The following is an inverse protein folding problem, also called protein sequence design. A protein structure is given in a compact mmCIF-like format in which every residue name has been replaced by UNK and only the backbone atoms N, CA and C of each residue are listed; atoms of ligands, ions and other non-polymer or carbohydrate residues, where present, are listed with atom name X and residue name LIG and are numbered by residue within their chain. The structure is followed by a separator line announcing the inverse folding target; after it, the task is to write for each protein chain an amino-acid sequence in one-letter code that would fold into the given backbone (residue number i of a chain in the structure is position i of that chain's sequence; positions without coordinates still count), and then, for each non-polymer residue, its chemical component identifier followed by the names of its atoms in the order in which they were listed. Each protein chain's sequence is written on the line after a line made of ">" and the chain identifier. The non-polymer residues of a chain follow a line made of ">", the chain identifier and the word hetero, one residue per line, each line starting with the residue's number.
data_IF_420898393914
#
_entry.id   IF_420898393914
#
_cell.length_a   1.000
_cell.length_b   1.000
_cell.length_c   1.000
_cell.angle_alpha   90.00
_cell.angle_beta   90.00
_cell.angle_gamma   90.00
#
_symmetry.space_group_name_H-M   'P 1'
#
loop_
_entity.id
_entity.type
_entity.pdbx_description
1 polymer ?
#
# COMPACT_ATOMS: atom_id res chain seq x y z
N UNK A 1 14.86 50.55 -64.42
CA UNK A 1 14.74 51.37 -62.74
C UNK A 1 14.96 50.02 -61.51
N UNK A 2 16.40 50.23 -61.22
CA UNK A 2 16.90 50.98 -60.33
C UNK A 2 16.47 51.49 -58.92
N UNK A 3 17.10 51.14 -58.02
CA UNK A 3 17.30 51.83 -56.40
C UNK A 3 16.84 51.09 -55.89
N UNK A 4 17.60 50.26 -54.65
CA UNK A 4 18.13 51.05 -53.63
C UNK A 4 17.16 52.12 -52.63
N UNK A 5 18.09 52.30 -51.39
CA UNK A 5 18.26 51.88 -50.26
C UNK A 5 17.83 51.34 -49.04
N UNK A 6 17.88 51.04 -47.75
CA UNK A 6 19.50 50.90 -47.23
C UNK A 6 19.38 49.80 -45.57
N UNK A 7 20.46 50.09 -44.87
CA UNK A 7 20.32 49.53 -43.62
C UNK A 7 20.58 50.36 -43.07
N UNK A 8 20.28 49.95 -41.20
CA UNK A 8 21.06 50.73 -40.04
C UNK A 8 21.27 49.92 -38.87
N UNK A 9 22.56 49.51 -38.83
CA UNK A 9 22.80 48.63 -37.82
C UNK A 9 23.00 49.72 -36.49
N UNK A 10 22.87 49.33 -35.09
CA UNK A 10 23.54 50.02 -33.98
C UNK A 10 24.25 48.99 -33.28
N UNK A 11 25.46 49.79 -32.48
CA UNK A 11 26.51 49.28 -32.21
C UNK A 11 26.74 49.59 -30.68
N UNK A 12 27.01 48.49 -30.15
CA UNK A 12 27.96 48.43 -28.89
C UNK A 12 28.10 50.00 -27.90
N UNK A 13 27.62 49.52 -26.86
CA UNK A 13 28.52 50.56 -25.76
C UNK A 13 28.93 49.78 -24.42
N UNK A 14 30.49 49.66 -24.20
CA UNK A 14 30.98 48.95 -22.62
C UNK A 14 31.32 50.45 -22.01
N UNK A 15 31.13 50.14 -20.85
CA UNK A 15 31.10 51.21 -19.96
C UNK A 15 31.55 50.43 -18.44
N UNK A 16 32.67 50.55 -18.22
CA UNK A 16 33.18 50.41 -17.02
C UNK A 16 32.88 50.97 -16.25
N UNK A 17 32.72 51.07 -14.67
CA UNK A 17 32.46 52.07 -13.75
C UNK A 17 33.32 51.40 -12.53
N UNK A 18 33.45 52.43 -11.38
CA UNK A 18 34.90 51.70 -10.30
C UNK A 18 34.59 50.82 -9.53
N UNK A 19 35.76 50.19 -9.00
CA UNK A 19 35.44 49.33 -7.66
C UNK A 19 35.76 50.56 -6.66
N UNK A 20 34.55 50.46 -5.57
CA UNK A 20 35.27 51.14 -4.42
C UNK A 20 35.15 50.00 -3.45
N UNK A 21 35.95 50.10 -2.61
CA UNK A 21 36.61 48.91 -1.68
C UNK A 21 36.40 50.42 -0.02
N UNK A 22 35.88 49.61 0.66
CA UNK A 22 35.94 50.05 2.02
C UNK A 22 34.53 49.11 2.87
N UNK A 23 34.74 48.68 3.99
CA UNK A 23 35.87 48.78 4.85
C UNK A 23 36.00 47.52 6.29
N UNK A 24 36.89 47.29 6.92
CA UNK A 24 36.54 46.07 7.51
C UNK A 24 36.70 46.35 8.69
N UNK A 25 35.31 46.01 9.23
CA UNK A 25 35.11 46.37 10.72
C UNK A 25 33.92 45.36 11.19
N UNK A 26 34.65 44.10 11.54
CA UNK A 26 33.30 42.90 11.92
C UNK A 26 33.94 41.81 12.41
N UNK A 27 34.91 41.84 13.09
CA UNK A 27 35.47 40.84 14.01
C UNK A 27 35.29 39.20 14.12
N UNK A 28 36.98 38.67 13.76
CA UNK A 28 36.91 37.33 12.88
C UNK A 28 36.26 36.22 14.52
N UNK A 29 35.40 35.52 14.37
CA UNK A 29 34.86 35.10 14.86
C UNK A 29 35.58 33.41 14.30
N UNK A 30 35.91 32.61 14.13
CA UNK A 30 36.93 31.62 14.43
C UNK A 30 35.91 30.91 14.74
N UNK A 31 34.95 30.24 13.62
CA UNK A 31 33.75 29.35 13.90
C UNK A 31 34.59 28.01 13.76
N UNK A 32 35.14 27.06 14.79
CA UNK A 32 35.93 26.23 14.40
C UNK A 32 35.24 25.05 13.18
N UNK A 33 35.80 24.55 12.96
CA UNK A 33 34.94 23.18 12.20
C UNK A 33 34.52 22.39 13.60
N UNK A 34 33.03 22.74 12.84
CA UNK A 34 31.89 21.16 13.52
C UNK A 34 32.30 20.47 12.99
N UNK A 35 32.70 19.46 13.72
CA UNK A 35 33.14 17.95 13.47
C UNK A 35 31.82 17.79 12.65
N UNK A 36 33.17 16.51 11.50
CA UNK A 36 31.83 15.57 10.64
C UNK A 36 30.94 14.98 11.19
N UNK A 37 31.28 14.42 12.31
CA UNK A 37 30.15 13.56 13.47
C UNK A 37 28.84 14.90 13.56
N UNK A 38 28.49 15.68 13.42
CA UNK A 38 27.62 16.58 13.52
C UNK A 38 26.69 16.35 12.43
N UNK A 39 26.49 16.46 11.28
CA UNK A 39 25.76 16.40 10.04
C UNK A 39 25.54 15.01 9.53
N UNK A 40 25.62 13.87 10.34
CA UNK A 40 25.23 12.51 9.64
C UNK A 40 24.66 11.65 10.82
N UNK A 41 23.86 12.40 12.58
CA UNK A 41 23.67 11.38 13.05
C UNK A 41 21.58 12.01 12.65
N UNK A 42 20.61 11.51 12.31
CA UNK A 42 18.89 11.58 12.93
C UNK A 42 18.33 12.77 11.80
N UNK A 43 18.44 12.72 10.32
CA UNK A 43 17.42 14.03 9.60
C UNK A 43 17.62 15.17 9.98
N UNK A 44 18.70 15.77 10.28
CA UNK A 44 18.45 16.96 10.52
C UNK A 44 18.64 17.81 9.74
N UNK A 45 17.43 18.72 9.03
CA UNK A 45 17.62 19.69 8.38
C UNK A 45 16.06 20.49 7.65
N UNK A 46 15.07 19.97 7.50
CA UNK A 46 13.83 20.56 7.46
C UNK A 46 12.78 20.09 8.43
N UNK A 47 12.77 21.24 9.37
CA UNK A 47 12.01 21.35 10.67
C UNK A 47 10.05 21.17 10.70
N UNK A 48 9.86 21.64 9.10
CA UNK A 48 8.16 21.95 9.13
C UNK A 48 7.51 20.89 9.21
N UNK A 49 6.76 20.38 9.91
CA UNK A 49 5.31 19.27 9.89
C UNK A 49 4.19 19.97 8.77
N UNK A 50 3.69 20.69 8.81
CA UNK A 50 2.90 21.36 7.57
C UNK A 50 3.03 20.57 6.35
N UNK A 51 1.62 19.78 6.46
CA UNK A 51 1.92 19.08 5.13
C UNK A 51 1.79 19.67 3.63
N UNK A 52 1.52 21.04 3.82
CA UNK A 52 0.77 21.93 2.44
C UNK A 52 2.81 22.66 1.91
N UNK A 53 3.46 22.23 3.45
CA UNK A 53 4.46 23.28 2.79
C UNK A 53 5.78 22.14 2.79
N UNK A 54 5.33 20.63 3.11
CA UNK A 54 6.15 19.37 2.63
C UNK A 54 6.34 18.73 1.50
N UNK A 55 4.63 19.17 0.85
CA UNK A 55 3.95 18.82 -0.28
C UNK A 55 4.63 19.71 -1.32
N UNK A 56 4.73 20.65 -1.39
CA UNK A 56 5.23 21.94 -1.80
C UNK A 56 7.01 22.00 -1.92
N UNK A 57 7.48 21.49 -1.15
CA UNK A 57 8.86 21.44 -0.66
C UNK A 57 9.41 20.00 -1.39
N UNK A 58 8.79 18.93 -1.44
CA UNK A 58 9.47 17.45 -1.40
C UNK A 58 8.72 16.94 -2.59
N UNK A 59 7.80 17.57 -2.69
CA UNK A 59 6.24 16.42 -3.74
C UNK A 59 6.07 17.15 -4.96
N UNK A 60 5.66 18.66 -5.06
CA UNK A 60 5.58 19.53 -6.21
C UNK A 60 6.17 19.42 -7.35
N UNK A 61 7.40 19.60 -7.24
CA UNK A 61 8.59 19.56 -8.22
C UNK A 61 8.20 18.09 -9.52
N UNK A 62 7.90 17.36 -8.92
CA UNK A 62 7.37 16.41 -9.69
C UNK A 62 6.09 15.54 -10.24
N UNK A 63 5.13 16.38 -9.14
CA UNK A 63 3.66 15.85 -9.19
C UNK A 63 2.74 17.35 -9.60
N UNK A 64 3.60 18.33 -9.25
CA UNK A 64 3.11 19.49 -9.52
C UNK A 64 2.48 20.19 -8.46
N UNK A 65 2.27 22.03 -8.48
CA UNK A 65 1.65 22.21 -7.41
C UNK A 65 0.25 21.89 -6.82
N UNK A 66 -0.97 21.16 -7.89
CA UNK A 66 -2.10 20.95 -7.28
C UNK A 66 -2.31 19.42 -7.66
N UNK A 67 -1.23 18.33 -7.68
CA UNK A 67 -1.08 17.29 -8.22
C UNK A 67 -1.52 16.85 -9.35
N UNK A 68 -1.06 17.56 -10.16
CA UNK A 68 -1.93 17.27 -11.94
C UNK A 68 -1.21 16.04 -12.18
N UNK A 69 0.33 16.01 -11.94
CA UNK A 69 1.26 14.67 -12.68
C UNK A 69 1.99 15.96 -13.70
N UNK A 70 2.81 15.18 -14.62
CA UNK A 70 3.60 15.56 -15.86
C UNK A 70 3.95 15.34 -16.28
N UNK A 71 4.17 14.72 -17.63
CA UNK A 71 4.74 13.59 -18.47
C UNK A 71 5.44 14.74 -19.85
N UNK A 72 6.37 13.96 -19.90
CA UNK A 72 7.62 14.36 -21.00
C UNK A 72 9.34 13.81 -20.86
N UNK A 73 10.30 14.05 -20.11
CA UNK A 73 11.14 13.68 -19.73
C UNK A 73 11.35 12.29 -19.17
N UNK A 74 10.39 12.19 -17.97
CA UNK A 74 9.68 11.06 -17.47
C UNK A 74 8.34 10.89 -17.34
N UNK A 75 7.61 10.53 -16.69
CA UNK A 75 6.03 10.35 -16.40
C UNK A 75 5.79 10.17 -14.63
N UNK A 76 5.01 11.26 -14.65
CA UNK A 76 4.66 11.74 -13.16
C UNK A 76 2.96 11.72 -12.61
N UNK A 77 2.67 10.62 -12.21
CA UNK A 77 1.13 10.56 -12.02
C UNK A 77 0.62 11.55 -11.43
N UNK A 78 -0.76 11.75 -11.72
CA UNK A 78 -1.56 12.75 -10.78
C UNK A 78 -1.80 12.05 -9.95
N UNK A 79 -1.93 12.93 -8.73
CA UNK A 79 -2.18 12.97 -6.96
C UNK A 79 -3.59 13.51 -7.13
N UNK A 80 -4.02 14.46 -7.95
CA UNK A 80 -5.83 15.12 -8.10
C UNK A 80 -6.66 14.01 -8.53
N UNK A 81 -7.25 13.63 -7.71
CA UNK A 81 -8.50 12.76 -8.23
C UNK A 81 -8.31 11.22 -8.18
N UNK A 82 -6.78 10.94 -7.11
CA UNK A 82 -6.80 9.65 -7.85
C UNK A 82 -6.63 8.75 -6.45
N UNK A 83 -8.03 7.61 -6.92
CA UNK A 83 -8.40 6.66 -5.97
C UNK A 83 -7.28 5.52 -5.39
N UNK A 84 -5.69 5.66 -5.67
CA UNK A 84 -5.37 5.08 -4.95
C UNK A 84 -4.84 5.88 -3.80
N UNK A 85 -5.27 6.99 -3.57
CA UNK A 85 -4.77 7.78 -2.60
C UNK A 85 -5.82 7.78 -0.98
N UNK A 86 -6.97 7.00 -1.28
CA UNK A 86 -7.80 6.49 -0.69
C UNK A 86 -7.72 6.22 1.27
N UNK A 87 -6.45 5.40 1.02
CA UNK A 87 -5.92 4.68 2.24
C UNK A 87 -4.65 5.03 1.89
N UNK A 88 -3.81 5.90 3.45
CA UNK A 88 -3.30 6.17 3.69
C UNK A 88 -1.44 4.89 3.38
N UNK A 89 -2.01 3.89 4.02
CA UNK A 89 -1.45 2.58 3.51
C UNK A 89 -0.45 2.96 1.76
N UNK A 90 -0.87 2.74 1.10
CA UNK A 90 -0.53 3.26 -0.09
C UNK A 90 0.26 4.49 -0.40
N UNK A 91 0.00 5.62 -0.27
CA UNK A 91 1.18 6.84 -0.05
C UNK A 91 2.30 6.74 0.71
N UNK A 92 1.57 6.27 2.28
CA UNK A 92 2.87 5.98 3.20
C UNK A 92 4.42 4.80 2.02
N UNK A 93 3.34 4.38 2.35
CA UNK A 93 4.83 3.09 1.27
C UNK A 93 5.45 3.57 0.23
N UNK A 94 4.73 4.77 -0.38
CA UNK A 94 5.27 5.34 -1.70
C UNK A 94 6.22 6.12 -1.27
N UNK A 95 6.28 7.11 -0.38
CA UNK A 95 6.45 8.16 0.18
C UNK A 95 8.19 7.71 0.75
N UNK A 96 7.95 6.57 1.79
CA UNK A 96 8.85 5.86 2.49
C UNK A 96 9.90 5.30 1.85
N UNK A 97 9.27 4.15 0.82
CA UNK A 97 10.35 3.20 0.29
C UNK A 97 10.56 3.62 -1.29
N UNK A 98 9.54 4.36 -2.11
CA UNK A 98 9.55 5.08 -3.53
C UNK A 98 9.26 3.77 -3.99
N UNK A 99 8.60 4.29 -5.42
CA UNK A 99 8.58 3.46 -6.22
C UNK A 99 8.51 4.02 -8.28
N UNK A 100 9.77 2.74 -8.08
CA UNK A 100 9.71 3.04 -10.22
C UNK A 100 10.67 4.00 -9.89
N UNK A 101 10.35 5.40 -10.71
CA UNK A 101 11.28 6.70 -10.83
C UNK A 101 11.00 6.94 -9.38
N UNK A 102 10.10 7.21 -8.46
CA UNK A 102 9.92 8.45 -7.64
C UNK A 102 11.10 7.28 -6.36
N UNK A 103 11.98 8.25 -5.95
CA UNK A 103 12.92 7.96 -4.82
C UNK A 103 12.02 7.62 -3.37
N UNK A 104 12.49 7.07 -2.73
CA UNK A 104 12.02 7.04 -1.48
C UNK A 104 12.72 8.00 -0.18
N UNK A 105 11.58 8.55 0.31
CA UNK A 105 12.15 9.46 1.43
C UNK A 105 12.26 9.51 2.25
N UNK A 106 11.94 8.29 2.71
CA UNK A 106 12.08 8.31 4.43
C UNK A 106 13.68 8.74 5.49
N UNK A 107 14.35 8.54 4.66
CA UNK A 107 15.43 8.74 4.78
C UNK A 107 15.92 10.44 5.18
N UNK A 108 14.80 10.85 4.65
CA UNK A 108 14.69 12.71 4.54
C UNK A 108 13.94 13.25 5.21
N UNK A 109 12.42 12.49 5.57
CA UNK A 109 11.48 12.93 6.81
C UNK A 109 11.14 11.97 7.67
N UNK A 110 10.54 12.49 8.64
CA UNK A 110 10.26 11.68 9.92
C UNK A 110 9.07 11.48 9.56
N UNK A 111 8.46 10.75 10.59
CA UNK A 111 6.93 9.45 10.72
C UNK A 111 5.92 10.42 11.20
N UNK A 112 6.53 11.51 11.70
CA UNK A 112 4.93 13.36 11.54
C UNK A 112 5.28 13.45 10.61
N UNK A 113 6.31 13.85 9.68
CA UNK A 113 6.47 14.46 8.22
C UNK A 113 6.18 13.85 6.79
N UNK A 114 6.12 12.53 7.36
CA UNK A 114 5.19 11.76 6.44
C UNK A 114 3.76 10.84 6.20
N UNK A 115 3.55 11.34 7.53
CA UNK A 115 2.16 11.08 8.18
C UNK A 115 1.21 12.40 7.77
N UNK A 116 1.98 13.65 7.66
CA UNK A 116 1.22 14.97 7.41
C UNK A 116 1.19 15.16 6.19
N UNK A 117 2.62 15.16 5.45
CA UNK A 117 2.32 15.05 4.25
C UNK A 117 1.23 14.35 3.51
N UNK A 118 1.17 12.81 3.87
CA UNK A 118 0.23 11.96 3.24
C UNK A 118 -1.52 12.33 3.63
N UNK A 119 -1.41 12.79 4.77
CA UNK A 119 -2.70 13.44 5.01
C UNK A 119 -3.27 14.77 4.33
N UNK A 120 -2.65 15.75 3.30
CA UNK A 120 -2.58 17.19 2.88
C UNK A 120 -2.80 16.17 1.78
N UNK A 121 -2.21 14.99 0.86
CA UNK A 121 -2.33 14.37 -0.30
C UNK A 121 -3.88 14.05 -0.35
N UNK A 122 -4.55 13.22 0.67
CA UNK A 122 -5.30 12.94 0.43
C UNK A 122 -7.09 13.81 1.23
N UNK A 123 -6.85 14.84 1.78
CA UNK A 123 -7.55 15.68 1.87
C UNK A 123 -7.66 17.04 1.28
N UNK A 124 -6.41 17.78 0.26
CA UNK A 124 -6.23 18.36 -0.82
C UNK A 124 -5.65 18.01 -1.60
N UNK A 125 -5.45 18.98 -2.85
CA UNK A 125 -5.04 18.77 -4.04
C UNK A 125 -6.03 18.39 -5.27
N UNK A 126 -7.40 18.64 -4.79
CA UNK A 126 -8.47 18.31 -5.61
C UNK A 126 -8.96 16.66 -4.89
N UNK A 127 -8.20 15.49 -3.94
CA UNK A 127 -9.34 14.46 -3.18
C UNK A 127 -9.84 15.22 -1.92
N UNK A 128 -10.68 14.28 -1.46
CA UNK A 128 -11.88 14.53 -0.34
C UNK A 128 -11.65 13.76 0.75
N UNK A 129 -10.73 12.53 0.65
CA UNK A 129 -10.53 11.36 1.46
C UNK A 129 -10.45 11.63 3.07
N UNK A 130 -11.10 11.24 3.86
CA UNK A 130 -10.48 11.53 5.32
C UNK A 130 -9.45 10.41 5.49
N UNK A 131 -8.39 11.35 6.30
CA UNK A 131 -6.91 10.53 6.52
C UNK A 131 -7.51 9.60 7.51
N UNK A 132 -6.47 8.77 7.04
CA UNK A 132 -6.70 6.99 7.88
C UNK A 132 -5.13 6.93 8.53
N UNK A 133 -4.14 7.65 8.14
CA UNK A 133 -2.62 7.36 8.56
C UNK A 133 -2.35 7.16 10.06
N UNK A 134 -1.15 6.18 10.05
CA UNK A 134 -1.04 6.23 11.75
C UNK A 134 0.60 6.72 11.39
N UNK A 135 1.42 7.01 12.75
CA UNK A 135 2.54 7.03 13.04
C UNK A 135 3.42 5.50 13.23
N UNK A 136 2.29 4.60 13.48
CA UNK A 136 2.79 3.39 13.74
C UNK A 136 2.93 2.66 11.80
N UNK A 137 1.80 3.10 11.13
CA UNK A 137 1.75 2.67 9.70
C UNK A 137 3.12 3.12 9.28
N UNK A 138 3.59 4.56 9.87
CA UNK A 138 5.01 5.06 9.17
C UNK A 138 6.12 3.92 9.57
N UNK A 139 5.85 3.61 10.99
CA UNK A 139 7.23 3.50 11.22
C UNK A 139 7.16 1.76 11.45
N UNK A 140 6.06 0.65 10.57
CA UNK A 140 5.99 -0.17 10.18
C UNK A 140 6.34 -0.23 9.00
N UNK A 141 6.25 0.70 8.06
CA UNK A 141 6.98 1.01 6.47
C UNK A 141 8.18 1.31 6.64
N UNK A 142 8.84 1.02 7.11
CA UNK A 142 10.45 1.72 7.35
C UNK A 142 11.09 0.58 6.88
N UNK A 143 12.56 0.39 6.20
CA UNK A 143 13.16 -0.59 6.40
C UNK A 143 13.96 -1.05 7.89
N UNK A 144 13.71 -1.79 8.60
CA UNK A 144 13.94 -2.47 9.49
C UNK A 144 16.16 -2.15 9.20
N UNK A 145 16.95 -1.62 9.97
CA UNK A 145 18.41 -1.23 9.99
C UNK A 145 18.95 -2.78 9.86
N UNK A 146 19.81 -3.13 8.81
CA UNK A 146 20.61 -4.16 9.16
C UNK A 146 21.65 -4.19 10.06
N UNK A 147 21.44 -4.41 11.26
CA UNK A 147 22.04 -4.27 12.65
C UNK A 147 21.33 -4.71 13.97
N UNK A 148 19.68 -4.32 13.67
CA UNK A 148 19.17 -4.69 15.07
C UNK A 148 18.67 -6.78 14.01
N UNK A 149 19.68 -8.00 14.42
CA UNK A 149 19.30 -9.03 14.62
C UNK A 149 18.02 -9.07 15.76
N UNK A 150 17.26 -9.80 15.11
CA UNK A 150 15.98 -10.24 16.02
C UNK A 150 16.93 -10.46 17.47
N UNK A 151 17.37 -10.26 18.36
CA UNK A 151 17.76 -11.32 19.79
C UNK A 151 16.20 -11.78 20.12
N UNK A 152 16.40 -13.05 20.06
CA UNK A 152 15.96 -14.11 20.23
C UNK A 152 15.31 -13.89 22.12
N UNK A 153 14.47 -13.45 22.33
CA UNK A 153 13.91 -12.83 23.55
C UNK A 153 13.66 -14.33 24.48
N UNK A 154 14.54 -14.13 24.82
CA UNK A 154 14.39 -15.02 26.35
C UNK A 154 12.99 -14.63 26.90
N UNK A 155 12.63 -15.44 26.91
CA UNK A 155 11.07 -15.18 27.91
C UNK A 155 10.92 -15.47 29.26
N UNK A 156 11.15 -14.35 29.96
CA UNK A 156 11.31 -13.57 31.27
C UNK A 156 9.50 -13.66 31.20
N UNK A 157 8.64 -14.43 32.33
CA UNK A 157 7.51 -14.62 32.32
C UNK A 157 6.77 -13.32 33.02
N UNK A 158 7.08 -12.45 32.22
CA UNK A 158 6.85 -10.95 33.28
C UNK A 158 4.66 -10.85 33.06
N UNK A 159 4.20 -11.15 34.11
CA UNK A 159 3.38 -11.24 34.65
C UNK A 159 2.10 -10.92 33.63
N UNK A 160 1.56 -11.98 33.32
CA UNK A 160 0.13 -11.51 32.56
C UNK A 160 -1.05 -11.02 33.55
N UNK A 161 -1.72 -10.05 32.79
CA UNK A 161 -2.79 -9.55 33.59
C UNK A 161 -3.65 -10.74 33.58
N UNK A 162 -4.28 -11.03 34.71
CA UNK A 162 -5.23 -12.07 34.91
C UNK A 162 -7.07 -11.83 34.28
N UNK A 163 -7.38 -10.24 34.26
CA UNK A 163 -8.34 -9.41 33.71
C UNK A 163 -8.23 -9.05 32.69
N UNK A 164 -7.48 -9.56 31.48
CA UNK A 164 -7.32 -9.03 30.15
C UNK A 164 -8.33 -10.01 29.09
N UNK A 165 -9.42 -9.41 29.03
CA UNK A 165 -10.47 -10.15 28.01
C UNK A 165 -9.56 -10.47 26.71
N UNK A 166 -8.61 -11.20 26.61
CA UNK A 166 -8.59 -11.72 25.02
C UNK A 166 -9.76 -12.43 24.14
N UNK A 167 -9.75 -11.50 23.60
CA UNK A 167 -10.60 -12.06 22.74
C UNK A 167 -10.66 -13.15 21.80
N UNK A 168 -11.31 -14.22 22.00
CA UNK A 168 -11.69 -15.63 21.37
C UNK A 168 -11.07 -16.30 20.75
N UNK A 169 -10.21 -17.15 21.09
CA UNK A 169 -9.29 -18.14 21.34
C UNK A 169 -10.24 -18.92 20.90
N UNK A 170 -10.01 -19.61 19.56
CA UNK A 170 -10.99 -21.29 19.15
C UNK A 170 -9.89 -22.39 19.90
N UNK A 171 -10.58 -23.63 19.89
CA UNK A 171 -9.57 -24.87 20.20
C UNK A 171 -8.18 -25.15 18.88
N UNK A 172 -7.76 -24.56 18.50
CA UNK A 172 -6.65 -24.09 17.57
C UNK A 172 -5.21 -24.04 17.90
N UNK A 173 -5.34 -22.56 18.88
CA UNK A 173 -4.40 -22.03 19.61
C UNK A 173 -3.86 -20.90 18.63
N UNK A 174 -4.70 -20.56 17.37
CA UNK A 174 -4.35 -19.91 16.33
C UNK A 174 -4.53 -18.26 16.75
N UNK A 175 -3.97 -17.27 16.95
CA UNK A 175 -4.29 -16.21 17.24
C UNK A 175 -4.21 -15.26 16.21
N UNK A 176 -5.59 -14.76 16.27
CA UNK A 176 -5.88 -13.80 14.67
C UNK A 176 -5.94 -12.32 15.05
N UNK A 177 -4.67 -11.32 14.58
CA UNK A 177 -4.60 -10.23 14.57
C UNK A 177 -6.05 -9.29 13.85
N UNK A 178 -7.03 -8.98 14.10
CA UNK A 178 -7.98 -7.86 13.30
C UNK A 178 -7.05 -6.61 13.19
N UNK A 179 -7.44 -5.87 11.82
CA UNK A 179 -7.13 -4.52 11.73
C UNK A 179 -7.70 -3.71 12.40
N UNK A 180 -7.22 -2.76 13.01
CA UNK A 180 -7.49 -1.90 13.92
C UNK A 180 -8.22 -0.92 13.29
N UNK A 181 -9.79 -0.64 13.71
CA UNK A 181 -10.70 0.65 13.44
C UNK A 181 -11.45 0.11 11.95
N UNK A 182 -11.07 -1.14 11.15
CA UNK A 182 -11.58 -1.59 10.53
C UNK A 182 -12.64 -2.66 10.39
N UNK A 183 -13.64 -2.68 9.70
CA UNK A 183 -14.85 -3.88 8.97
C UNK A 183 -14.55 -4.24 8.30
N UNK A 184 -13.36 -3.91 7.39
CA UNK A 184 -13.29 -5.09 5.96
C UNK A 184 -12.76 -6.31 6.19
N UNK A 185 -13.37 -7.21 5.75
CA UNK A 185 -13.44 -8.90 6.09
C UNK A 185 -11.94 -9.58 6.18
N UNK A 186 -10.96 -9.02 6.46
CA UNK A 186 -9.51 -9.33 6.49
C UNK A 186 -8.78 -9.89 7.80
N UNK A 187 -7.97 -10.58 8.13
CA UNK A 187 -7.31 -10.31 9.19
C UNK A 187 -5.90 -9.42 8.66
N UNK A 188 -5.03 -8.79 9.51
CA UNK A 188 -4.05 -8.26 9.90
C UNK A 188 -2.59 -9.33 9.55
N UNK A 189 -3.08 -10.30 10.30
CA UNK A 189 -2.27 -10.97 10.61
C UNK A 189 -2.65 -12.44 11.49
N UNK A 190 -2.07 -13.58 11.39
CA UNK A 190 -2.79 -14.61 12.10
C UNK A 190 -1.18 -15.85 12.15
N UNK A 191 -0.90 -15.62 13.16
CA UNK A 191 0.22 -16.62 14.13
C UNK A 191 -0.37 -17.94 14.12
N UNK A 192 0.71 -19.06 14.01
CA UNK A 192 -0.23 -20.29 13.74
C UNK A 192 1.54 -20.80 15.28
N UNK A 193 0.87 -22.17 15.86
CA UNK A 193 1.20 -22.71 16.92
C UNK A 193 2.46 -23.31 16.70
N UNK A 194 3.45 -23.58 16.99
CA UNK A 194 4.80 -24.22 16.14
C UNK A 194 4.67 -25.58 15.96
N UNK A 195 3.30 -26.58 17.04
CA UNK A 195 3.16 -27.60 16.82
C UNK A 195 1.95 -27.70 16.08
N UNK A 196 1.33 -27.06 15.37
CA UNK A 196 0.27 -26.87 14.66
C UNK A 196 0.18 -27.62 13.28
N UNK A 197 -0.38 -28.29 12.41
CA UNK A 197 -0.56 -28.89 11.42
C UNK A 197 -1.00 -28.04 10.07
N UNK A 198 0.01 -26.74 8.97
CA UNK A 198 -0.46 -26.57 8.00
C UNK A 198 -1.02 -27.49 7.12
N UNK A 199 -2.13 -27.18 6.69
CA UNK A 199 -2.83 -27.56 5.38
C UNK A 199 -3.38 -26.85 3.87
N UNK A 200 -2.23 -27.22 3.00
CA UNK A 200 -2.28 -26.63 2.14
C UNK A 200 -3.29 -27.49 1.21
N UNK A 201 -4.03 -26.55 0.46
CA UNK A 201 -5.17 -27.12 -0.57
C UNK A 201 -4.78 -26.36 -2.04
N UNK A 202 -4.92 -27.96 -2.77
CA UNK A 202 -4.50 -26.45 -4.37
C UNK A 202 -5.83 -25.83 -5.14
N UNK A 203 -5.46 -24.76 -5.63
CA UNK A 203 -6.35 -23.93 -6.39
C UNK A 203 -7.79 -24.26 -6.61
N UNK A 204 -8.86 -24.15 -5.87
CA UNK A 204 -9.90 -24.39 -6.11
C UNK A 204 -10.66 -23.38 -7.46
N UNK A 205 -11.15 -23.83 -8.44
CA UNK A 205 -12.34 -23.30 -9.10
C UNK A 205 -13.30 -23.13 -9.44
N UNK A 206 -14.09 -22.06 -10.41
CA UNK A 206 -15.27 -22.28 -9.99
C UNK A 206 -16.24 -24.03 -10.70
N UNK A 207 -17.23 -24.48 -10.00
CA UNK A 207 -18.40 -25.02 -10.46
C UNK A 207 -19.32 -24.56 -11.24
N UNK A 208 -20.00 -26.06 -12.48
CA UNK A 208 -21.10 -25.57 -13.00
C UNK A 208 -22.52 -25.28 -12.26
N UNK A 209 -22.80 -23.90 -12.45
CA UNK A 209 -23.86 -23.36 -11.53
C UNK A 209 -25.00 -23.95 -12.84
N UNK A 210 -24.90 -23.39 -14.27
CA UNK A 210 -26.01 -23.67 -15.21
C UNK A 210 -25.67 -24.75 -16.18
N UNK A 211 -26.00 -25.82 -15.80
CA UNK A 211 -25.44 -27.51 -16.39
C UNK A 211 -26.16 -27.37 -17.63
N UNK A 212 -27.12 -26.14 -18.51
CA UNK A 212 -27.94 -26.72 -19.39
C UNK A 212 -26.89 -25.64 -20.67
N UNK A 213 -26.29 -24.20 -19.83
CA UNK A 213 -25.71 -23.50 -21.23
C UNK A 213 -24.29 -24.52 -21.69
N UNK A 214 -23.91 -23.60 -22.69
CA UNK A 214 -23.23 -24.54 -23.51
C UNK A 214 -21.72 -24.72 -22.82
N UNK A 215 -21.33 -25.56 -22.99
CA UNK A 215 -19.75 -26.00 -22.62
C UNK A 215 -19.06 -25.18 -23.00
N UNK A 216 -18.39 -24.58 -21.94
CA UNK A 216 -16.93 -23.66 -22.13
C UNK A 216 -17.61 -22.70 -22.23
N UNK A 217 -19.08 -21.79 -22.04
CA UNK A 217 -19.39 -20.44 -22.28
C UNK A 217 -19.35 -20.35 -20.68
N UNK A 218 -19.67 -18.55 -20.49
CA UNK A 218 -19.78 -17.87 -19.23
C UNK A 218 -20.95 -17.99 -18.39
N UNK A 219 -21.88 -18.41 -19.12
CA UNK A 219 -23.09 -18.93 -18.65
C UNK A 219 -23.37 -19.67 -17.70
N UNK A 220 -22.48 -20.73 -17.78
CA UNK A 220 -22.31 -22.10 -17.32
C UNK A 220 -21.74 -21.70 -16.12
N UNK A 221 -20.99 -20.98 -15.93
CA UNK A 221 -20.04 -20.46 -14.16
C UNK A 221 -21.00 -19.67 -13.48
N UNK A 222 -21.53 -18.46 -14.66
CA UNK A 222 -21.99 -16.98 -13.74
C UNK A 222 -20.84 -16.10 -13.60
N UNK A 223 -21.91 -15.15 -13.02
CA UNK A 223 -20.63 -13.87 -12.47
C UNK A 223 -19.73 -14.32 -11.89
N UNK A 224 -18.42 -13.11 -11.52
CA UNK A 224 -17.95 -13.34 -10.58
C UNK A 224 -18.60 -13.12 -8.76
N UNK A 225 -19.51 -12.86 -8.78
CA UNK A 225 -20.20 -13.34 -7.25
C UNK A 225 -20.77 -14.76 -7.38
N UNK A 226 -21.58 -15.36 -8.29
CA UNK A 226 -21.75 -16.81 -8.53
C UNK A 226 -20.65 -17.70 -8.76
N UNK A 227 -19.47 -17.54 -9.45
CA UNK A 227 -18.25 -18.19 -9.44
C UNK A 227 -17.52 -18.28 -8.52
N UNK A 228 -17.74 -17.31 -7.31
CA UNK A 228 -16.61 -16.84 -6.50
C UNK A 228 -17.66 -18.18 -4.96
N UNK A 229 -19.01 -17.92 -4.91
CA UNK A 229 -19.79 -18.71 -4.08
C UNK A 229 -19.78 -20.23 -4.17
N UNK A 230 -19.51 -20.22 -5.93
CA UNK A 230 -19.59 -21.68 -5.68
C UNK A 230 -18.18 -22.38 -5.69
N UNK A 231 -16.85 -21.73 -5.63
CA UNK A 231 -15.60 -21.91 -5.58
C UNK A 231 -15.63 -22.45 -4.02
N UNK A 232 -15.85 -21.20 -3.18
CA UNK A 232 -15.61 -21.20 -1.68
C UNK A 232 -16.63 -22.36 -0.69
N UNK A 233 -18.19 -22.48 -1.45
CA UNK A 233 -18.60 -23.64 -1.26
C UNK A 233 -17.75 -25.05 -1.63
N UNK A 234 -17.11 -25.37 -2.64
CA UNK A 234 -15.99 -26.41 -3.04
C UNK A 234 -15.11 -26.41 -1.94
N UNK A 235 -14.34 -25.23 -1.45
CA UNK A 235 -13.42 -25.04 -0.88
C UNK A 235 -13.83 -25.70 0.69
N UNK A 236 -15.00 -25.48 0.96
CA UNK A 236 -15.88 -25.99 2.38
C UNK A 236 -15.61 -27.29 2.49
N UNK A 237 -16.45 -28.17 0.46
CA UNK A 237 -16.41 -29.58 0.79
C UNK A 237 -15.18 -30.32 1.20
N UNK A 238 -14.21 -29.57 0.32
CA UNK A 238 -12.98 -29.94 0.74
C UNK A 238 -12.26 -30.57 1.75
N UNK A 239 -12.50 -29.13 2.43
CA UNK A 239 -12.27 -29.07 4.04
C UNK A 239 -12.65 -30.10 4.78
N UNK A 240 -14.36 -29.89 4.52
CA UNK A 240 -14.85 -31.50 5.38
C UNK A 240 -14.40 -32.39 4.72
N UNK A 241 -13.99 -32.94 3.78
CA UNK A 241 -13.68 -34.40 3.72
C UNK A 241 -12.18 -34.99 4.34
N UNK A 242 -11.64 -33.80 4.90
CA UNK A 242 -10.64 -34.14 5.87
C UNK A 242 -10.92 -33.63 7.26
N UNK A 243 -11.88 -33.68 7.66
CA UNK A 243 -12.25 -33.22 9.11
C UNK A 243 -11.69 -32.15 9.14
N UNK A 244 -11.90 -30.99 8.93
CA UNK A 244 -11.31 -29.44 8.95
C UNK A 244 -12.61 -28.78 8.51
N UNK A 245 -12.47 -27.26 8.23
CA UNK A 245 -14.06 -26.37 8.20
C UNK A 245 -13.21 -25.04 8.21
N UNK A 246 -14.45 -23.85 7.48
CA UNK A 246 -13.96 -22.88 6.73
C UNK A 246 -13.03 -22.12 7.92
N UNK A 247 -13.73 -22.48 9.36
CA UNK A 247 -12.58 -21.28 10.50
C UNK A 247 -11.04 -22.04 10.47
N UNK A 248 -11.31 -23.19 9.73
CA UNK A 248 -9.46 -23.54 10.14
C UNK A 248 -8.93 -22.66 9.19
N UNK A 249 -9.15 -21.98 7.67
CA UNK A 249 -8.82 -21.39 6.74
C UNK A 249 -7.86 -19.84 7.68
N UNK A 250 -6.92 -19.76 7.78
CA UNK A 250 -5.55 -18.80 8.14
C UNK A 250 -5.25 -17.65 7.00
N UNK A 251 -4.91 -18.38 5.49
CA UNK A 251 -4.29 -17.51 4.47
C UNK A 251 -5.20 -18.01 3.34
N UNK A 252 -5.83 -17.33 2.20
CA UNK A 252 -6.03 -17.10 1.35
C UNK A 252 -5.35 -16.62 0.00
N UNK A 253 -5.12 -16.72 -1.26
CA UNK A 253 -4.61 -16.20 -2.19
C UNK A 253 -6.22 -16.45 -3.29
N UNK A 254 -6.67 -15.30 -3.86
CA UNK A 254 -7.25 -15.10 -4.77
C UNK A 254 -6.75 -14.42 -6.50
N UNK A 255 -6.98 -15.08 -7.57
CA UNK A 255 -6.77 -14.50 -8.31
C UNK A 255 -8.16 -14.77 -9.36
N UNK A 256 -8.27 -13.22 -9.63
CA UNK A 256 -9.74 -12.83 -10.63
C UNK A 256 -9.03 -12.48 -11.68
N UNK A 257 -10.05 -12.77 -12.70
CA UNK A 257 -9.86 -12.41 -14.33
C UNK A 257 -10.84 -11.17 -14.42
N UNK A 258 -10.81 -9.84 -15.33
CA UNK A 258 -11.92 -9.58 -15.57
C UNK A 258 -12.52 -9.82 -16.81
N UNK A 259 -13.86 -9.73 -15.97
CA UNK A 259 -14.95 -10.62 -17.01
C UNK A 259 -14.97 -9.50 -18.76
N UNK A 260 -15.51 -10.55 -19.89
CA UNK A 260 -15.29 -9.88 -21.06
C UNK A 260 -16.30 -8.41 -21.11
N UNK A 261 -15.55 -7.83 -21.92
CA UNK A 261 -15.84 -6.31 -22.03
C UNK A 261 -15.74 -5.75 -20.75
N UNK A 262 -15.13 -5.70 -19.58
CA UNK A 262 -14.74 -5.29 -18.40
C UNK A 262 -13.12 -4.25 -18.54
N UNK A 263 -13.01 -3.38 -18.27
CA UNK A 263 -11.49 -2.79 -18.21
C UNK A 263 -10.62 -3.49 -16.60
N UNK A 264 -11.30 -3.52 -15.28
CA UNK A 264 -10.34 -4.46 -14.94
C UNK A 264 -11.77 -5.42 -14.10
N UNK A 265 -10.81 -6.20 -13.07
CA UNK A 265 -11.25 -7.12 -12.43
C UNK A 265 -12.34 -7.10 -11.61
N UNK A 266 -13.41 -7.61 -11.56
CA UNK A 266 -15.06 -7.27 -10.13
C UNK A 266 -14.44 -7.60 -8.97
N UNK A 267 -14.11 -7.26 -8.45
CA UNK A 267 -13.65 -7.45 -7.06
C UNK A 267 -14.69 -7.39 -5.94
N UNK A 268 -15.79 -6.04 -6.67
CA UNK A 268 -17.59 -6.35 -5.30
C UNK A 268 -17.53 -7.24 -5.72
N UNK A 269 -17.94 -7.77 -7.23
CA UNK A 269 -18.79 -9.40 -6.79
C UNK A 269 -17.51 -10.71 -6.34
N UNK A 270 -16.33 -10.53 -6.16
CA UNK A 270 -15.84 -11.15 -5.40
C UNK A 270 -16.13 -11.46 -3.99
N UNK A 271 -15.86 -9.97 -3.38
CA UNK A 271 -16.28 -9.47 -2.35
C UNK A 271 -17.80 -10.37 -1.54
N UNK A 272 -19.20 -9.48 -2.22
CA UNK A 272 -20.64 -10.18 -2.24
C UNK A 272 -20.76 -11.26 -2.48
N UNK A 273 -19.33 -12.60 -2.86
CA UNK A 273 -19.29 -13.91 -2.61
C UNK A 273 -18.66 -14.15 -1.45
N UNK A 274 -17.48 -13.71 -1.38
CA UNK A 274 -16.88 -13.70 -0.07
C UNK A 274 -17.60 -13.89 1.24
N UNK A 275 -18.15 -12.77 1.65
CA UNK A 275 -18.97 -12.66 2.83
C UNK A 275 -20.16 -13.35 3.39
N UNK A 276 -20.37 -14.48 2.34
CA UNK A 276 -21.37 -15.12 3.00
C UNK A 276 -20.75 -16.46 3.31
N UNK A 277 -19.03 -16.67 3.10
CA UNK A 277 -18.64 -17.68 4.12
C UNK A 277 -17.26 -17.36 5.08
N UNK A 278 -17.04 -16.17 5.70
CA UNK A 278 -16.55 -15.55 5.96
C UNK A 278 -16.51 -14.16 6.94
N UNK A 279 -16.69 -14.12 7.93
CA UNK A 279 -17.28 -12.52 8.87
C UNK A 279 -18.40 -12.88 9.22
N UNK A 280 -19.42 -14.00 9.16
CA UNK A 280 -20.51 -14.10 9.35
C UNK A 280 -20.86 -14.49 10.55
N UNK A 281 -22.28 -13.76 11.19
CA UNK A 281 -22.77 -14.57 12.43
C UNK A 281 -22.08 -16.60 12.71
N UNK A 282 -22.36 -17.12 11.89
CA UNK A 282 -21.95 -18.81 12.44
C UNK A 282 -20.93 -19.12 11.90
N UNK A 283 -20.12 -18.07 11.20
CA UNK A 283 -18.44 -18.11 10.50
C UNK A 283 -17.70 -16.82 11.00
N UNK A 284 -17.51 -16.43 11.92
CA UNK A 284 -16.78 -15.35 12.11
C UNK A 284 -15.39 -14.82 12.55
N UNK A 285 -14.49 -15.88 11.96
CA UNK A 285 -13.18 -15.84 11.55
C UNK A 285 -13.01 -15.48 9.98
N UNK A 286 -11.82 -15.24 9.94
CA UNK A 286 -11.04 -14.45 8.66
C UNK A 286 -9.70 -14.98 8.88
N UNK A 287 -9.42 -15.58 7.26
CA UNK A 287 -8.15 -15.50 6.85
C UNK A 287 -7.18 -13.93 6.88
N UNK A 288 -5.89 -14.27 6.57
CA UNK A 288 -5.39 -13.53 6.09
C UNK A 288 -5.63 -13.39 4.80
N UNK A 289 -5.76 -12.46 3.94
CA UNK A 289 -6.02 -12.53 1.89
C UNK A 289 -4.98 -11.86 1.30
N UNK A 290 -4.89 -12.11 0.16
CA UNK A 290 -4.13 -11.47 -0.90
C UNK A 290 -5.14 -11.92 -2.41
N UNK A 291 -5.23 -10.69 -2.77
CA UNK A 291 -6.22 -10.61 -4.58
C UNK A 291 -5.47 -10.09 -5.39
N UNK A 292 -5.24 -10.22 -6.26
CA UNK A 292 -4.92 -10.06 -7.53
C UNK A 292 -5.36 -10.79 -9.02
N UNK A 293 -5.72 -9.27 -9.97
CA UNK A 293 -5.92 -9.40 -11.63
C UNK A 293 -4.59 -10.34 -11.95
N UNK A 294 -5.38 -11.55 -12.72
CA UNK A 294 -4.24 -11.88 -13.93
C UNK A 294 -4.62 -12.30 -14.90
N UNK A 295 -4.20 -12.19 -16.35
CA UNK A 295 -4.77 -12.07 -17.48
C UNK A 295 -5.29 -13.49 -17.99
N UNK A 296 -5.91 -14.23 -17.04
CA UNK A 296 -6.45 -15.55 -17.32
C UNK A 296 -6.42 -16.64 -16.38
N UNK A 297 -7.21 -17.39 -16.47
CA UNK A 297 -7.12 -18.82 -15.82
C UNK A 297 -7.60 -20.06 -16.32
N UNK A 298 -7.01 -21.52 -16.01
CA UNK A 298 -7.21 -22.66 -17.03
C UNK A 298 -8.24 -22.80 -18.10
N UNK A 299 -9.48 -22.28 -17.00
CA UNK A 299 -10.38 -22.36 -18.55
C UNK A 299 -10.92 -20.36 -18.70
N UNK A 300 -10.87 -20.29 -20.02
CA UNK A 300 -11.63 -18.93 -20.31
C UNK A 300 -12.80 -18.26 -19.96
N UNK A 301 -13.56 -18.95 -19.05
CA UNK A 301 -15.31 -18.94 -18.84
C UNK A 301 -14.42 -18.76 -17.05
N UNK A 302 -13.48 -19.04 -16.53
CA UNK A 302 -13.34 -18.68 -15.06
C UNK A 302 -12.78 -17.07 -14.58
N UNK A 303 -13.54 -16.29 -13.77
CA UNK A 303 -13.29 -15.40 -13.48
C UNK A 303 -12.80 -15.01 -11.97
N UNK A 304 -12.51 -16.54 -11.01
CA UNK A 304 -11.95 -16.55 -10.05
C UNK A 304 -11.00 -18.22 -9.63
N UNK A 305 -9.88 -18.53 -9.11
CA UNK A 305 -9.54 -19.08 -8.69
C UNK A 305 -9.20 -18.96 -7.21
N UNK A 306 -8.83 -19.56 -6.18
CA UNK A 306 -8.70 -19.56 -4.60
C UNK A 306 -8.32 -20.36 -4.16
N UNK A 307 -6.73 -20.03 -3.58
CA UNK A 307 -5.61 -21.30 -3.17
C UNK A 307 -6.13 -20.72 -1.29
N UNK A 308 -5.97 -22.03 -0.88
CA UNK A 308 -5.93 -21.63 0.67
C UNK A 308 -5.19 -22.64 1.51
N UNK A 309 -4.84 -21.78 2.43
CA UNK A 309 -3.81 -22.72 3.40
C UNK A 309 -4.67 -22.89 4.94
N UNK A 310 -4.84 -23.60 5.54
CA UNK A 310 -5.88 -23.81 7.11
C UNK A 310 -4.68 -24.93 8.05
N UNK A 311 -5.08 -24.63 8.66
CA UNK A 311 -4.50 -25.43 10.23
C UNK A 311 -5.73 -26.15 10.97
N UNK A 312 -4.83 -27.03 10.88
CA UNK A 312 -5.43 -28.44 11.98
C UNK A 312 -4.97 -28.11 13.47
N UNK A 313 -5.84 -28.09 13.96
CA UNK A 313 -5.56 -28.87 15.57
C UNK A 313 -5.14 -29.80 15.79
#
# INVERSE_FOLDING_TARGET
>A
MKSRFLSVLAMAGLGTAPVFAQDDSGTEQFISPVSDEAMFEGGGGYTSTDGEELYNTFCAGCHMPAGEGASGAGEYPPLSGNPRLEFAAYPITIIVNGQGGMPGLGHLLSDEQVLEVTSYIQSDLGNDYAPDGTLQMVADTRPVEEGEVLAEHEVEEENVDPDREDGGGNETGVVRHRIPNSNFPILLAAEIPADATLVYLSGTVPQVVNPDAAEGSPERYGDTTAQTVSTLASIEQKLASIGLDMADVVKMQVYLVSPEGADAMDFAGFMEGYVRFFGTETQPELPTRSVFEVAGLANPSWLVEIEVVAVRP
#
